data_IF_621469820569
#
_entry.id   IF_621469820569
#
_cell.length_a   1.000
_cell.length_b   1.000
_cell.length_c   1.000
_cell.angle_alpha   90.00
_cell.angle_beta   90.00
_cell.angle_gamma   90.00
#
_symmetry.space_group_name_H-M   'P 1'
#
loop_
_entity.id
_entity.type
_entity.pdbx_description
1 polymer ?
#
# COMPACT_ATOMS: atom_id res chain seq x y z
N UNK A 1 -18.74 -48.60 50.30
CA UNK A 1 -19.83 -47.40 50.25
C UNK A 1 -18.32 -46.40 50.55
N UNK A 2 -18.03 -45.56 49.64
CA UNK A 2 -18.31 -44.60 49.08
C UNK A 2 -17.56 -43.89 50.27
N UNK A 3 -16.56 -42.63 49.88
CA UNK A 3 -16.16 -41.59 49.02
C UNK A 3 -14.91 -41.49 49.40
N UNK A 4 -13.95 -41.13 48.05
CA UNK A 4 -13.77 -40.09 47.46
C UNK A 4 -13.50 -38.64 47.79
N UNK A 5 -12.25 -38.47 48.22
CA UNK A 5 -11.89 -37.24 47.74
C UNK A 5 -10.46 -36.95 46.80
N UNK A 6 -9.86 -37.40 45.79
CA UNK A 6 -9.04 -37.27 44.83
C UNK A 6 -8.71 -36.08 44.51
N UNK A 7 -8.00 -35.29 45.66
CA UNK A 7 -7.33 -34.17 45.01
C UNK A 7 -6.39 -34.29 44.12
N UNK A 8 -7.11 -34.16 42.62
CA UNK A 8 -6.42 -33.93 41.26
C UNK A 8 -5.75 -32.93 41.39
N UNK A 9 -3.96 -32.82 41.79
CA UNK A 9 -2.89 -32.01 41.42
C UNK A 9 -3.23 -32.28 40.15
N UNK A 10 -3.48 -31.09 39.28
CA UNK A 10 -3.71 -30.42 37.81
C UNK A 10 -2.26 -30.11 37.74
N UNK A 11 -0.95 -31.05 37.65
CA UNK A 11 0.38 -30.47 37.35
C UNK A 11 0.14 -30.03 35.77
N UNK A 12 -0.36 -28.44 35.33
CA UNK A 12 -0.05 -27.85 33.98
C UNK A 12 1.99 -28.33 34.08
N UNK A 13 2.37 -29.43 33.26
CA UNK A 13 3.28 -29.41 32.65
C UNK A 13 3.75 -27.88 31.56
N UNK A 14 4.79 -27.38 31.51
CA UNK A 14 4.90 -26.17 31.17
C UNK A 14 5.55 -26.75 29.78
N UNK A 15 5.77 -26.24 28.30
CA UNK A 15 6.54 -26.97 27.30
C UNK A 15 7.52 -25.85 27.77
N UNK A 16 8.93 -25.92 28.25
CA UNK A 16 9.77 -25.38 28.50
C UNK A 16 11.11 -26.57 28.90
N UNK A 17 10.61 -27.61 28.03
CA UNK A 17 11.81 -28.42 27.58
C UNK A 17 13.04 -28.26 26.72
N UNK A 18 12.67 -26.77 25.59
CA UNK A 18 13.83 -27.01 25.05
C UNK A 18 14.94 -25.79 25.03
N UNK A 19 14.67 -25.38 26.16
CA UNK A 19 15.83 -24.13 26.91
C UNK A 19 16.54 -24.61 27.86
N UNK A 20 16.05 -25.33 28.60
CA UNK A 20 16.75 -26.19 29.84
C UNK A 20 17.37 -27.44 28.63
N UNK A 21 17.36 -27.88 28.30
CA UNK A 21 17.51 -29.26 27.25
C UNK A 21 19.08 -28.80 26.21
N UNK A 22 18.91 -27.40 25.77
CA UNK A 22 20.15 -26.88 25.17
C UNK A 22 21.31 -26.15 26.12
N UNK A 23 20.85 -25.43 26.78
CA UNK A 23 21.88 -24.94 27.99
C UNK A 23 22.14 -26.36 28.62
N UNK A 24 21.86 -27.31 28.81
CA UNK A 24 22.40 -28.64 29.42
C UNK A 24 23.26 -29.12 28.39
N UNK A 25 23.06 -29.22 27.36
CA UNK A 25 24.27 -30.04 26.16
C UNK A 25 25.12 -28.86 25.80
N UNK A 26 25.21 -27.76 25.69
CA UNK A 26 25.76 -26.56 26.25
C UNK A 26 27.46 -26.71 27.11
N UNK A 27 26.53 -27.00 28.30
CA UNK A 27 27.09 -27.01 29.57
C UNK A 27 28.26 -28.22 29.71
N UNK A 28 27.62 -29.05 28.98
CA UNK A 28 28.54 -30.90 28.81
C UNK A 28 29.41 -30.63 27.95
N UNK A 29 29.25 -29.97 26.68
CA UNK A 29 30.47 -29.73 25.77
C UNK A 29 31.06 -28.66 26.15
N UNK A 30 30.85 -27.98 27.04
CA UNK A 30 31.67 -27.14 28.13
C UNK A 30 33.21 -28.04 28.73
N UNK A 31 32.22 -28.78 29.62
CA UNK A 31 32.97 -29.91 30.72
C UNK A 31 33.73 -31.14 29.81
N UNK A 32 33.48 -31.34 28.54
CA UNK A 32 34.30 -31.72 27.60
C UNK A 32 35.65 -31.54 27.34
N UNK A 33 35.04 -30.07 27.29
CA UNK A 33 36.62 -29.35 26.71
C UNK A 33 37.05 -28.81 27.40
N UNK A 34 37.10 -28.76 29.01
CA UNK A 34 37.72 -28.71 29.92
C UNK A 34 38.70 -29.23 30.25
N UNK A 35 38.18 -30.71 30.86
CA UNK A 35 38.54 -32.37 30.65
C UNK A 35 39.56 -32.53 29.88
N UNK A 36 39.49 -32.35 28.22
CA UNK A 36 40.32 -32.37 27.50
C UNK A 36 41.61 -31.80 27.33
N UNK A 37 41.28 -30.49 27.65
CA UNK A 37 42.54 -29.38 28.00
C UNK A 37 43.08 -29.89 29.45
N UNK A 38 42.31 -30.27 30.39
CA UNK A 38 43.59 -30.74 31.66
C UNK A 38 44.21 -32.74 31.29
N UNK A 39 43.65 -33.38 30.24
CA UNK A 39 44.34 -34.68 29.88
C UNK A 39 45.55 -33.93 29.15
N UNK A 40 45.48 -33.25 28.22
CA UNK A 40 46.06 -32.75 27.55
C UNK A 40 47.95 -31.97 28.37
N UNK A 41 47.34 -31.23 29.88
CA UNK A 41 48.17 -30.98 30.22
C UNK A 41 48.99 -31.79 31.06
N UNK A 42 48.14 -32.77 31.34
CA UNK A 42 48.62 -33.90 32.31
C UNK A 42 49.62 -34.69 31.17
N UNK A 43 49.25 -34.90 30.08
CA UNK A 43 50.45 -35.69 28.42
C UNK A 43 51.45 -34.62 29.09
N UNK A 44 51.39 -33.57 28.42
CA UNK A 44 53.17 -32.75 28.79
C UNK A 44 53.76 -32.84 30.05
N UNK A 45 53.19 -32.88 31.06
CA UNK A 45 53.53 -32.53 32.65
C UNK A 45 54.63 -34.19 32.46
N UNK A 46 53.46 -35.64 32.27
CA UNK A 46 54.19 -36.59 31.94
C UNK A 46 55.23 -37.02 30.68
N UNK A 47 55.12 -36.57 29.90
CA UNK A 47 56.42 -36.50 28.87
C UNK A 47 57.33 -35.69 28.99
N UNK A 48 57.20 -34.52 29.59
CA UNK A 48 58.95 -34.16 30.26
C UNK A 48 59.18 -34.92 31.54
N UNK A 49 58.08 -35.62 32.20
CA UNK A 49 59.10 -36.13 33.40
C UNK A 49 59.63 -37.74 32.60
N UNK A 50 59.33 -38.48 31.58
CA UNK A 50 59.15 -39.28 31.03
C UNK A 50 60.99 -39.06 30.14
N UNK A 51 61.24 -38.06 29.94
CA UNK A 51 62.71 -37.69 29.44
C UNK A 51 63.63 -37.59 30.28
N UNK A 52 63.46 -37.63 31.63
CA UNK A 52 64.04 -37.66 32.94
C UNK A 52 64.25 -39.03 33.00
N UNK A 53 64.14 -40.04 32.61
CA UNK A 53 64.41 -41.77 33.27
C UNK A 53 64.95 -41.94 32.31
N UNK A 54 65.55 -43.22 32.54
CA UNK A 54 66.28 -44.06 31.49
C UNK A 54 65.45 -44.88 30.99
N UNK A 55 64.41 -45.73 30.95
CA UNK A 55 63.54 -46.06 30.31
C UNK A 55 62.37 -45.08 29.50
N UNK A 56 62.86 -44.33 28.63
CA UNK A 56 62.31 -42.88 28.33
C UNK A 56 61.01 -43.62 27.49
N UNK A 57 61.65 -44.89 26.19
CA UNK A 57 60.43 -45.16 25.54
C UNK A 57 59.32 -45.84 25.92
N UNK A 58 59.56 -46.65 26.81
CA UNK A 58 58.23 -47.58 27.61
C UNK A 58 57.63 -46.33 28.35
N UNK A 59 58.20 -45.33 28.95
CA UNK A 59 57.13 -44.32 30.16
C UNK A 59 56.41 -43.32 28.76
N UNK A 60 57.10 -42.99 27.83
CA UNK A 60 56.19 -42.67 26.57
C UNK A 60 55.26 -42.70 25.76
N UNK A 61 55.57 -44.59 26.14
CA UNK A 61 54.44 -45.30 25.29
C UNK A 61 52.80 -45.28 26.27
N UNK A 62 53.94 -45.55 27.67
CA UNK A 62 52.55 -45.81 28.55
C UNK A 62 51.61 -44.41 29.04
N UNK A 63 52.40 -43.25 28.76
CA UNK A 63 51.77 -41.91 28.46
C UNK A 63 50.94 -41.86 27.45
N UNK A 64 51.47 -42.53 26.17
CA UNK A 64 50.35 -41.93 25.06
C UNK A 64 49.32 -43.02 25.19
N UNK A 65 49.91 -44.17 25.63
CA UNK A 65 48.44 -44.54 25.94
C UNK A 65 47.30 -44.33 27.01
N UNK A 66 47.91 -44.41 28.14
CA UNK A 66 47.14 -43.30 28.98
C UNK A 66 45.78 -42.14 28.02
N UNK A 67 46.88 -41.38 27.69
CA UNK A 67 46.25 -40.17 27.30
C UNK A 67 45.25 -40.95 25.70
N UNK A 68 45.28 -41.84 24.71
CA UNK A 68 43.99 -42.35 24.24
C UNK A 68 43.28 -42.85 25.03
N UNK A 69 43.70 -43.33 25.91
CA UNK A 69 42.21 -44.12 26.76
C UNK A 69 41.29 -43.32 26.83
N UNK A 70 42.22 -42.67 27.95
CA UNK A 70 40.93 -40.99 28.57
C UNK A 70 39.95 -40.01 27.32
N UNK A 71 41.28 -39.57 26.26
CA UNK A 71 40.58 -39.08 25.43
C UNK A 71 39.66 -40.07 24.88
N UNK A 72 39.88 -41.18 24.25
CA UNK A 72 38.61 -41.90 23.73
C UNK A 72 37.63 -42.17 24.64
N UNK A 73 37.18 -42.37 26.16
CA UNK A 73 36.64 -42.09 27.11
C UNK A 73 35.95 -40.59 26.66
N UNK A 74 36.19 -39.54 26.56
CA UNK A 74 35.77 -38.39 26.06
C UNK A 74 35.06 -38.17 24.48
N UNK A 75 35.75 -38.89 23.96
CA UNK A 75 34.70 -39.03 22.34
C UNK A 75 33.79 -39.76 22.53
N UNK A 76 33.26 -41.02 23.33
CA UNK A 76 32.52 -41.85 23.46
C UNK A 76 31.09 -40.77 23.86
N UNK A 77 31.48 -40.24 24.83
CA UNK A 77 30.32 -38.77 25.41
C UNK A 77 29.91 -38.06 24.15
N UNK A 78 31.02 -37.37 23.88
CA UNK A 78 30.99 -36.54 22.58
C UNK A 78 29.70 -37.34 21.28
N UNK A 79 29.93 -38.07 20.96
CA UNK A 79 29.41 -38.86 20.10
C UNK A 79 27.90 -39.43 20.64
N UNK A 80 27.08 -39.70 21.74
CA UNK A 80 26.78 -39.90 22.35
C UNK A 80 25.33 -38.53 21.98
N UNK A 81 26.42 -37.43 22.46
CA UNK A 81 25.53 -36.05 22.62
C UNK A 81 25.11 -35.44 21.04
N UNK A 82 26.26 -36.12 19.96
CA UNK A 82 25.72 -35.59 19.04
C UNK A 82 24.73 -36.26 18.03
N UNK A 83 24.62 -37.87 18.75
CA UNK A 83 23.28 -38.66 18.28
C UNK A 83 22.13 -38.13 18.95
N UNK A 84 22.02 -38.33 20.18
CA UNK A 84 21.08 -37.49 20.92
C UNK A 84 20.50 -36.19 20.16
N UNK A 85 21.26 -35.38 19.93
CA UNK A 85 20.77 -34.18 19.09
C UNK A 85 20.55 -34.15 17.49
N UNK A 86 20.99 -35.25 17.02
CA UNK A 86 20.77 -35.52 15.61
C UNK A 86 19.04 -35.99 15.98
N UNK A 87 18.97 -36.95 16.81
CA UNK A 87 17.30 -37.60 16.56
C UNK A 87 16.54 -36.89 17.26
N UNK A 88 17.39 -35.92 17.83
CA UNK A 88 15.92 -34.33 18.39
C UNK A 88 15.91 -33.83 17.32
N UNK A 89 16.43 -33.56 16.58
CA UNK A 89 16.42 -32.40 15.49
C UNK A 89 15.74 -33.17 14.52
N UNK A 90 15.67 -33.93 14.27
CA UNK A 90 15.15 -35.28 13.28
C UNK A 90 13.78 -35.59 13.58
N UNK A 91 13.44 -35.60 14.86
CA UNK A 91 12.22 -35.94 15.37
C UNK A 91 11.25 -34.59 15.07
N UNK A 92 11.95 -33.39 15.35
CA UNK A 92 11.74 -32.22 15.17
C UNK A 92 11.55 -32.18 13.90
N UNK A 93 11.75 -32.11 13.20
CA UNK A 93 11.68 -31.83 11.37
C UNK A 93 10.44 -32.67 10.51
N UNK A 94 10.36 -33.65 11.26
CA UNK A 94 9.33 -34.82 11.03
C UNK A 94 8.23 -34.14 12.01
N UNK A 95 8.06 -33.62 12.72
CA UNK A 95 6.65 -32.94 13.38
C UNK A 95 6.41 -31.95 12.69
N UNK A 96 7.48 -30.68 12.11
CA UNK A 96 7.10 -29.90 11.48
C UNK A 96 6.76 -29.99 9.84
N UNK A 97 6.83 -31.15 9.32
CA UNK A 97 6.41 -31.62 8.41
C UNK A 97 5.26 -32.17 8.79
N UNK A 98 4.63 -32.74 9.51
CA UNK A 98 3.70 -33.52 9.92
C UNK A 98 2.78 -32.17 9.78
N UNK A 99 3.25 -31.19 10.65
CA UNK A 99 2.17 -30.17 10.92
C UNK A 99 1.86 -29.40 9.86
N UNK A 100 2.52 -29.25 8.61
CA UNK A 100 2.41 -28.68 7.03
C UNK A 100 1.59 -29.55 6.18
N UNK A 101 1.44 -30.91 6.44
CA UNK A 101 1.16 -31.77 5.53
C UNK A 101 -0.33 -32.12 6.10
N UNK A 102 -0.52 -31.69 7.46
CA UNK A 102 -1.85 -31.97 7.92
C UNK A 102 -3.01 -31.67 6.65
N UNK A 103 -4.43 -32.81 6.94
CA UNK A 103 -5.70 -32.75 5.64
C UNK A 103 -5.86 -30.80 6.21
N UNK A 104 -6.07 -30.22 7.11
CA UNK A 104 -6.13 -28.96 7.25
C UNK A 104 -5.62 -27.83 6.63
N UNK A 105 -4.32 -28.04 6.71
CA UNK A 105 -3.19 -26.95 5.52
C UNK A 105 -3.49 -27.61 4.11
N UNK A 106 -3.71 -28.84 3.73
CA UNK A 106 -3.95 -28.95 2.93
C UNK A 106 -4.93 -28.25 2.36
N UNK A 107 -6.04 -28.50 2.70
CA UNK A 107 -7.58 -27.68 2.64
C UNK A 107 -7.57 -26.67 2.38
N UNK A 108 -6.65 -25.85 3.26
CA UNK A 108 -6.26 -24.42 3.35
C UNK A 108 -5.76 -23.90 2.37
N UNK A 109 -4.76 -24.80 1.80
CA UNK A 109 -3.72 -24.28 0.31
C UNK A 109 -4.61 -24.92 -0.84
N UNK A 110 -5.53 -25.63 -1.06
CA UNK A 110 -6.71 -25.82 -2.01
C UNK A 110 -7.55 -24.38 -2.22
N UNK A 111 -7.98 -24.52 -0.93
CA UNK A 111 -8.80 -22.73 -0.95
C UNK A 111 -7.84 -21.80 -1.45
N UNK A 112 -6.76 -21.79 -0.67
CA UNK A 112 -6.35 -20.56 -0.98
C UNK A 112 -5.77 -20.40 -2.80
N UNK A 113 -5.51 -21.75 -3.02
CA UNK A 113 -5.33 -21.89 -4.55
C UNK A 113 -6.71 -21.67 -5.56
N UNK A 114 -7.72 -21.65 -5.18
CA UNK A 114 -9.21 -22.05 -5.63
C UNK A 114 -9.37 -20.07 -5.86
N UNK A 115 -9.34 -19.33 -4.42
CA UNK A 115 -9.62 -18.29 -4.15
C UNK A 115 -8.35 -17.43 -4.98
N UNK A 116 -7.16 -17.57 -5.25
CA UNK A 116 -6.26 -17.35 -6.44
C UNK A 116 -6.77 -17.42 -7.85
N UNK A 117 -7.42 -18.00 -8.71
CA UNK A 117 -7.75 -18.15 -9.44
C UNK A 117 -8.86 -17.63 -9.69
N UNK A 118 -9.89 -17.37 -8.81
CA UNK A 118 -11.14 -16.41 -8.89
C UNK A 118 -10.44 -15.19 -8.83
N UNK A 119 -9.91 -14.85 -8.13
CA UNK A 119 -9.26 -13.13 -7.95
C UNK A 119 -8.59 -13.08 -9.59
N UNK A 120 -7.55 -13.64 -10.10
CA UNK A 120 -7.31 -14.09 -11.74
C UNK A 120 -8.41 -13.66 -12.57
N UNK A 121 -9.51 -14.44 -12.58
CA UNK A 121 -9.85 -14.39 -13.52
C UNK A 121 -10.92 -12.90 -13.61
N UNK A 122 -10.93 -12.62 -12.38
CA UNK A 122 -12.07 -11.41 -11.86
C UNK A 122 -11.20 -10.17 -12.25
N UNK A 123 -9.84 -10.24 -12.62
CA UNK A 123 -9.26 -9.32 -12.54
C UNK A 123 -9.07 -9.09 -14.07
N UNK A 124 -8.66 -10.22 -14.57
CA UNK A 124 -8.69 -10.35 -16.56
C UNK A 124 -10.13 -9.78 -17.34
N UNK A 125 -11.16 -9.95 -16.35
CA UNK A 125 -12.41 -9.82 -16.73
C UNK A 125 -12.73 -8.06 -16.65
N UNK A 126 -12.21 -7.80 -15.33
CA UNK A 126 -11.80 -6.26 -15.31
C UNK A 126 -11.19 -5.44 -16.36
N UNK A 127 -10.07 -5.88 -16.94
CA UNK A 127 -9.10 -5.52 -17.60
C UNK A 127 -10.02 -5.20 -19.06
N UNK A 128 -10.52 -6.74 -20.06
CA UNK A 128 -10.95 -6.82 -20.48
C UNK A 128 -12.28 -5.58 -20.76
N UNK A 129 -13.30 -5.45 -19.91
CA UNK A 129 -14.22 -4.28 -19.54
C UNK A 129 -13.75 -2.81 -19.70
N UNK A 130 -12.56 -2.33 -18.72
CA UNK A 130 -11.55 -1.62 -19.18
C UNK A 130 -11.32 -1.08 -20.49
N UNK A 131 -10.47 -2.04 -21.04
CA UNK A 131 -10.39 -2.04 -22.51
C UNK A 131 -11.95 -1.89 -23.73
N UNK A 132 -12.63 -2.29 -23.52
CA UNK A 132 -13.61 -2.25 -24.19
C UNK A 132 -14.40 -1.12 -23.93
N UNK A 133 -14.35 -0.33 -23.01
CA UNK A 133 -15.28 0.79 -22.46
C UNK A 133 -14.19 1.93 -23.27
N UNK A 134 -12.73 1.79 -22.94
CA UNK A 134 -11.65 3.04 -24.31
C UNK A 134 -12.01 2.68 -24.99
N UNK A 135 -12.53 1.46 -25.85
CA UNK A 135 -12.58 0.90 -27.30
C UNK A 135 -14.02 2.00 -27.74
N UNK A 136 -15.02 2.12 -26.81
CA UNK A 136 -16.38 2.51 -27.05
C UNK A 136 -16.12 3.99 -27.04
N UNK A 137 -15.12 4.56 -25.93
CA UNK A 137 -14.84 6.23 -25.82
C UNK A 137 -14.13 6.51 -26.57
N UNK A 138 -12.91 5.91 -27.55
CA UNK A 138 -12.42 6.16 -28.51
C UNK A 138 -13.40 5.99 -30.14
N UNK A 139 -14.15 5.32 -30.35
CA UNK A 139 -15.17 5.21 -31.24
C UNK A 139 -15.86 6.48 -31.43
N UNK A 140 -16.74 6.57 -30.15
CA UNK A 140 -17.31 7.66 -30.63
C UNK A 140 -16.79 9.09 -30.36
N UNK A 141 -15.27 9.40 -29.90
CA UNK A 141 -15.32 10.36 -30.02
C UNK A 141 -14.78 11.48 -31.14
N UNK A 142 -14.86 11.09 -32.50
CA UNK A 142 -15.08 11.85 -33.81
C UNK A 142 -16.30 12.34 -33.76
N UNK A 143 -17.33 11.98 -33.06
CA UNK A 143 -18.57 11.85 -33.49
C UNK A 143 -19.04 13.17 -32.44
N UNK A 144 -18.67 13.26 -31.22
CA UNK A 144 -19.00 13.71 -29.71
C UNK A 144 -17.93 14.88 -29.94
N UNK A 145 -17.01 15.26 -31.05
CA UNK A 145 -16.35 16.26 -31.17
C UNK A 145 -16.77 17.35 -32.15
N UNK A 146 -17.43 16.39 -33.56
CA UNK A 146 -18.23 17.21 -34.59
C UNK A 146 -19.44 17.75 -33.59
N UNK A 147 -20.21 17.06 -33.36
CA UNK A 147 -21.31 17.33 -31.78
C UNK A 147 -21.25 18.89 -31.31
N UNK A 148 -20.02 18.75 -30.70
CA UNK A 148 -19.32 19.72 -30.27
C UNK A 148 -19.17 21.01 -30.78
N UNK A 149 -18.21 20.53 -31.80
CA UNK A 149 -18.06 21.80 -32.55
C UNK A 149 -19.55 22.24 -33.56
N UNK A 150 -20.47 21.74 -33.67
CA UNK A 150 -21.86 22.08 -34.73
C UNK A 150 -22.51 22.95 -33.80
N UNK A 151 -22.44 22.32 -32.24
CA UNK A 151 -23.60 23.47 -31.32
C UNK A 151 -22.38 24.92 -31.41
N UNK A 152 -21.22 24.38 -31.32
CA UNK A 152 -20.79 26.07 -30.77
C UNK A 152 -20.77 26.69 -32.08
N UNK A 153 -20.84 26.84 -33.08
CA UNK A 153 -20.56 26.98 -34.45
C UNK A 153 -22.66 27.79 -34.59
N UNK A 154 -23.37 26.81 -34.05
CA UNK A 154 -24.76 27.42 -33.86
C UNK A 154 -24.71 28.38 -33.28
N UNK A 155 -24.26 28.29 -31.89
CA UNK A 155 -24.06 29.63 -31.01
C UNK A 155 -23.25 30.59 -31.41
N UNK A 156 -22.64 30.41 -32.27
CA UNK A 156 -21.55 31.61 -32.89
C UNK A 156 -22.67 32.33 -33.66
N UNK A 157 -23.30 31.51 -35.10
CA UNK A 157 -24.20 32.02 -35.86
C UNK A 157 -25.52 32.54 -35.53
N UNK A 158 -25.86 32.39 -33.75
CA UNK A 158 -27.22 32.69 -33.66
C UNK A 158 -26.79 34.13 -32.46
N UNK A 159 -25.97 33.95 -32.05
CA UNK A 159 -24.88 34.95 -31.60
C UNK A 159 -25.20 36.66 -32.30
N UNK A 160 -24.32 35.98 -33.51
CA UNK A 160 -24.23 36.79 -34.08
C UNK A 160 -25.55 37.87 -35.19
N UNK A 161 -26.85 36.84 -35.59
CA UNK A 161 -27.70 37.03 -35.71
C UNK A 161 -27.82 37.94 -34.50
N UNK A 162 -28.28 38.10 -33.26
CA UNK A 162 -28.75 38.32 -32.80
C UNK A 162 -27.99 39.66 -32.36
N UNK A 163 -26.77 40.12 -32.34
CA UNK A 163 -26.06 41.58 -32.43
C UNK A 163 -26.10 41.97 -33.61
N UNK A 164 -26.54 41.61 -35.06
CA UNK A 164 -26.70 42.00 -35.99
C UNK A 164 -28.62 43.02 -35.82
N UNK A 165 -29.50 42.00 -35.37
CA UNK A 165 -30.63 42.70 -34.87
C UNK A 165 -30.43 44.27 -34.15
N UNK A 166 -30.12 43.48 -32.87
CA UNK A 166 -29.43 44.79 -32.21
C UNK A 166 -28.81 46.29 -32.56
N UNK A 167 -27.95 46.08 -33.27
CA UNK A 167 -27.27 47.31 -34.14
C UNK A 167 -28.24 47.55 -34.90
N UNK A 168 -28.83 47.07 -35.96
CA UNK A 168 -30.35 47.63 -36.51
C UNK A 168 -31.20 48.35 -35.74
N UNK A 169 -32.06 47.55 -34.99
CA UNK A 169 -32.48 48.42 -33.59
C UNK A 169 -31.71 49.64 -33.08
N UNK A 170 -30.87 49.37 -32.48
CA UNK A 170 -30.44 50.68 -32.09
C UNK A 170 -29.89 51.81 -33.52
N UNK A 171 -29.35 51.57 -34.24
CA UNK A 171 -29.33 52.48 -35.45
C UNK A 171 -30.63 52.98 -35.62
N UNK A 172 -32.16 52.24 -36.57
CA UNK A 172 -33.56 52.87 -36.14
C UNK A 172 -33.89 53.83 -35.10
N UNK A 173 -33.64 53.36 -34.10
CA UNK A 173 -33.97 54.22 -32.75
C UNK A 173 -33.05 55.21 -32.62
N UNK A 174 -31.84 55.63 -33.19
CA UNK A 174 -31.45 56.79 -32.97
C UNK A 174 -31.95 57.61 -34.23
N UNK A 175 -31.95 57.00 -35.55
CA UNK A 175 -33.03 57.91 -36.45
C UNK A 175 -34.26 58.29 -35.89
N UNK A 176 -34.75 57.37 -35.40
CA UNK A 176 -36.58 58.26 -34.76
C UNK A 176 -36.22 59.14 -33.84
N UNK A 177 -35.01 59.15 -33.21
CA UNK A 177 -34.73 59.86 -32.11
C UNK A 177 -34.66 61.48 -33.16
N UNK A 178 -33.70 61.30 -33.78
CA UNK A 178 -33.08 62.66 -34.38
C UNK A 178 -34.51 63.13 -34.97
N UNK A 179 -35.03 62.22 -35.82
CA UNK A 179 -36.23 62.71 -36.51
C UNK A 179 -37.20 63.87 -35.74
N UNK A 180 -37.66 62.76 -34.34
CA UNK A 180 -38.35 63.69 -33.28
C UNK A 180 -37.96 64.96 -32.69
N UNK A 181 -36.56 64.76 -32.99
CA UNK A 181 -35.50 66.00 -32.62
C UNK A 181 -36.04 66.99 -33.26
N UNK A 182 -35.59 67.12 -34.84
CA UNK A 182 -36.01 67.62 -35.72
C UNK A 182 -37.40 68.15 -36.06
N UNK A 183 -38.26 67.62 -35.81
CA UNK A 183 -39.67 67.95 -35.38
C UNK A 183 -40.13 69.02 -34.23
N UNK A 184 -39.58 68.86 -32.88
CA UNK A 184 -39.93 69.31 -32.33
C UNK A 184 -38.76 70.68 -32.50
N UNK A 185 -37.72 70.82 -33.33
CA UNK A 185 -37.15 71.99 -33.22
C UNK A 185 -37.65 72.76 -34.47
N UNK A 186 -38.70 72.39 -35.36
CA UNK A 186 -39.62 72.69 -36.27
C UNK A 186 -40.95 73.76 -35.69
N UNK A 187 -41.45 72.41 -35.16
CA UNK A 187 -42.43 73.11 -33.92
C UNK A 187 -42.46 73.91 -33.14
N UNK A 188 -40.99 74.24 -32.53
CA UNK A 188 -40.70 75.13 -31.83
C UNK A 188 -40.80 76.45 -32.13
N UNK A 189 -40.09 76.78 -33.94
CA UNK A 189 -39.79 77.78 -34.26
C UNK A 189 -41.03 78.17 -35.39
N UNK A 190 -42.13 77.27 -35.78
CA UNK A 190 -43.30 78.06 -36.08
C UNK A 190 -44.20 78.61 -35.21
N UNK A 191 -44.13 78.13 -33.94
CA UNK A 191 -44.82 78.48 -32.62
C UNK A 191 -43.78 79.40 -32.14
N UNK A 192 -42.75 80.26 -32.45
CA UNK A 192 -42.24 81.73 -32.25
C UNK A 192 -42.45 82.17 -32.95
N UNK A 193 -42.41 81.99 -35.00
CA UNK A 193 -43.27 82.18 -35.25
C UNK A 193 -44.50 83.03 -35.27
N UNK A 194 -45.44 82.34 -34.93
CA UNK A 194 -46.76 82.79 -34.63
C UNK A 194 -46.75 83.61 -33.48
N UNK A 195 -46.28 83.50 -32.53
CA UNK A 195 -46.26 84.36 -31.49
C UNK A 195 -45.55 85.91 -31.71
N UNK A 196 -44.76 85.79 -32.53
CA UNK A 196 -43.93 87.19 -33.01
C UNK A 196 -44.70 87.80 -34.00
N UNK A 197 -45.46 87.13 -35.04
CA UNK A 197 -46.74 87.40 -35.51
C UNK A 197 -47.97 88.03 -34.53
N UNK A 198 -48.30 87.63 -33.69
CA UNK A 198 -48.98 88.10 -33.06
C UNK A 198 -48.68 89.26 -32.29
N UNK A 199 -47.44 88.89 -31.83
CA UNK A 199 -46.85 90.09 -31.07
C UNK A 199 -46.52 91.61 -31.75
N UNK A 200 -46.28 91.37 -33.51
CA UNK A 200 -46.91 92.81 -34.55
C UNK A 200 -47.74 93.42 -34.16
N UNK A 201 -49.03 92.95 -34.10
CA UNK A 201 -50.15 92.94 -34.15
C UNK A 201 -50.53 93.73 -33.16
N UNK A 202 -50.80 95.00 -32.69
CA UNK A 202 -51.11 95.88 -31.62
C UNK A 202 -52.61 95.67 -31.50
N UNK A 203 -52.96 95.21 -30.33
CA UNK A 203 -53.84 95.60 -29.18
C UNK A 203 -55.15 96.32 -29.71
N UNK A 204 -55.47 96.05 -30.38
CA UNK A 204 -57.16 97.34 -30.40
C UNK A 204 -57.57 97.22 -28.89
N UNK A 205 -57.83 98.45 -28.82
CA UNK A 205 -57.80 98.79 -27.22
C UNK A 205 -59.46 98.37 -26.56
N UNK A 206 -59.32 98.12 -25.00
CA UNK A 206 -60.70 97.62 -24.27
C UNK A 206 -61.58 98.89 -24.16
N UNK A 207 -62.61 98.69 -24.45
CA UNK A 207 -63.50 99.99 -24.34
C UNK A 207 -63.46 100.70 -22.58
N UNK A 208 -63.75 101.48 -22.54
CA UNK A 208 -64.04 101.92 -20.99
C UNK A 208 -65.62 102.18 -20.93
N UNK A 209 -65.71 101.45 -19.79
CA UNK A 209 -67.20 101.46 -18.81
C UNK A 209 -67.44 102.63 -17.89
N UNK A 210 -68.18 103.03 -17.91
CA UNK A 210 -68.77 104.75 -17.29
C UNK A 210 -68.40 104.94 -15.96
#
# INVERSE_FOLDING_TARGET
MNRLIVAACLIVLPLAGIAADEVNVAGERARIATERAAIEGEFKTSEKACYKTFAVNDCLNDARSRRRDALGHLRRQELAINDAERKRRAAERVREIEAKSSPEKAAEQARNRDQALVNDAARQERGKKKTGDHAALAASAPANAAARTARDEERRRSAAAAQASRIKEAADNVRRREEKLAEAARQKKDRDRRVAEHMKKPASGLPTPP
#
